data_IF_998893106187
#
_entry.id   IF_998893106187
#
_cell.length_a   1.000
_cell.length_b   1.000
_cell.length_c   1.000
_cell.angle_alpha   90.00
_cell.angle_beta   90.00
_cell.angle_gamma   90.00
#
_symmetry.space_group_name_H-M   'P 1'
#
loop_
_entity.id
_entity.type
_entity.pdbx_description
1 polymer ?
#
# COMPACT_ATOMS: atom_id res chain seq x y z
N UNK A 1 21.25 16.38 3.81
CA UNK A 1 20.88 15.81 2.72
C UNK A 1 22.05 15.40 1.65
N UNK A 2 23.01 16.42 1.74
CA UNK A 2 24.49 16.28 1.05
C UNK A 2 25.11 15.21 1.41
N UNK A 3 25.67 14.52 2.05
CA UNK A 3 26.37 13.47 2.37
C UNK A 3 25.39 12.11 1.69
N UNK A 4 24.58 11.91 1.79
CA UNK A 4 24.00 10.52 1.91
C UNK A 4 23.56 10.88 -0.14
N UNK A 5 23.49 12.10 -0.35
CA UNK A 5 23.18 12.50 -2.29
C UNK A 5 24.30 12.10 -2.68
N UNK A 6 25.54 12.61 -1.92
CA UNK A 6 26.94 12.73 -2.68
C UNK A 6 27.52 11.15 -3.05
N UNK A 7 27.28 10.47 -1.52
CA UNK A 7 27.38 8.81 -1.39
C UNK A 7 26.69 8.03 -2.77
N UNK A 8 25.47 8.48 -2.98
CA UNK A 8 24.52 7.42 -3.67
C UNK A 8 25.35 8.28 -5.20
N UNK A 9 25.57 9.40 -5.38
CA UNK A 9 25.56 9.97 -6.83
C UNK A 9 27.28 9.00 -7.06
N UNK A 10 28.12 9.43 -6.29
CA UNK A 10 29.42 8.52 -5.76
C UNK A 10 29.17 6.92 -6.76
N UNK A 11 28.57 6.18 -5.67
CA UNK A 11 28.29 5.02 -5.62
C UNK A 11 27.46 4.81 -6.98
N UNK A 12 26.76 5.11 -7.86
CA UNK A 12 25.67 4.70 -8.71
C UNK A 12 27.08 5.40 -9.93
N UNK A 13 27.61 6.20 -9.87
CA UNK A 13 28.27 6.53 -11.13
C UNK A 13 29.49 5.32 -10.88
N UNK A 14 30.03 5.05 -10.19
CA UNK A 14 31.21 3.96 -10.10
C UNK A 14 30.92 2.80 -10.42
N UNK A 15 29.22 2.58 -10.67
CA UNK A 15 28.75 0.76 -10.69
C UNK A 15 27.83 1.04 -12.18
N UNK A 16 28.32 2.29 -13.01
CA UNK A 16 27.85 2.64 -14.23
C UNK A 16 26.00 2.68 -14.28
N UNK A 17 25.62 2.96 -13.11
CA UNK A 17 23.95 2.53 -13.08
C UNK A 17 23.60 4.20 -12.57
N UNK A 18 24.45 5.08 -12.89
CA UNK A 18 23.37 6.52 -12.67
C UNK A 18 22.67 7.00 -13.89
N UNK A 19 23.38 6.29 -14.72
CA UNK A 19 22.25 6.91 -16.04
C UNK A 19 20.86 6.58 -16.60
N UNK A 20 20.55 5.80 -15.44
CA UNK A 20 19.00 5.38 -15.61
C UNK A 20 18.38 5.51 -14.51
N UNK A 21 19.13 6.04 -13.25
CA UNK A 21 18.59 6.56 -11.94
C UNK A 21 18.37 7.86 -12.11
N UNK A 22 17.02 8.27 -11.55
CA UNK A 22 16.90 9.91 -11.56
C UNK A 22 17.04 10.29 -9.70
N UNK A 23 17.87 11.13 -9.45
CA UNK A 23 18.07 11.21 -8.19
C UNK A 23 17.07 12.49 -7.72
N UNK A 24 16.14 12.52 -6.64
CA UNK A 24 15.29 13.27 -6.40
C UNK A 24 16.00 13.41 -4.45
N UNK A 25 16.04 15.02 -4.20
CA UNK A 25 16.80 15.16 -2.71
C UNK A 25 15.24 16.46 -2.39
N UNK A 26 15.25 16.30 -1.25
CA UNK A 26 14.57 17.27 -0.18
C UNK A 26 15.31 17.75 1.01
N UNK A 27 14.48 18.41 2.03
CA UNK A 27 15.60 18.96 3.29
C UNK A 27 15.71 20.15 3.63
N UNK A 28 14.87 20.90 3.66
CA UNK A 28 15.07 22.09 4.15
C UNK A 28 15.45 22.99 2.49
N UNK A 29 15.40 22.69 1.71
CA UNK A 29 15.76 23.34 0.82
C UNK A 29 14.79 24.70 0.31
N UNK A 30 15.56 25.93 0.90
CA UNK A 30 14.68 27.07 0.64
C UNK A 30 15.07 28.40 -0.30
N UNK A 31 16.24 28.21 -0.94
CA UNK A 31 16.91 29.29 -1.66
C UNK A 31 17.22 28.29 -3.40
N UNK A 32 17.54 29.12 -4.27
CA UNK A 32 18.33 28.74 -5.82
C UNK A 32 19.42 28.23 -5.38
N UNK A 33 20.51 28.65 -4.19
CA UNK A 33 22.03 27.79 -3.95
C UNK A 33 21.80 26.84 -3.62
N UNK A 34 20.67 26.22 -2.69
CA UNK A 34 19.97 25.00 -2.37
C UNK A 34 20.46 24.35 -3.45
N UNK A 35 19.36 24.56 -4.50
CA UNK A 35 18.97 23.70 -5.44
C UNK A 35 20.51 23.52 -6.71
N UNK A 36 21.23 24.47 -6.81
CA UNK A 36 22.24 24.66 -7.12
C UNK A 36 23.42 23.88 -6.86
N UNK A 37 23.74 23.85 -4.98
CA UNK A 37 24.46 22.91 -4.97
C UNK A 37 24.01 21.50 -4.97
N UNK A 38 22.81 21.02 -4.30
CA UNK A 38 22.11 20.21 -4.38
C UNK A 38 22.50 19.33 -5.89
N UNK A 39 22.08 20.53 -6.93
CA UNK A 39 22.79 19.25 -8.66
C UNK A 39 24.10 19.34 -8.95
N UNK A 40 25.10 20.45 -8.26
CA UNK A 40 26.11 19.91 -8.35
C UNK A 40 26.83 18.84 -7.90
N UNK A 41 25.89 18.08 -6.72
CA UNK A 41 26.15 16.91 -5.89
C UNK A 41 25.63 15.74 -6.46
N UNK A 42 24.65 16.24 -7.40
CA UNK A 42 24.20 15.01 -8.40
C UNK A 42 22.62 14.91 -8.69
N UNK A 43 22.19 15.73 -7.69
CA UNK A 43 20.50 15.88 -7.88
C UNK A 43 20.10 16.38 -9.03
N UNK A 44 18.55 15.41 -10.01
CA UNK A 44 18.07 15.86 -10.71
C UNK A 44 16.77 16.62 -10.04
N UNK A 45 16.16 16.28 -8.86
CA UNK A 45 14.78 16.48 -8.55
C UNK A 45 14.55 17.64 -7.18
N UNK A 46 13.76 18.30 -7.05
CA UNK A 46 14.16 18.99 -5.49
C UNK A 46 12.75 19.04 -5.24
N UNK A 47 12.91 18.44 -3.74
CA UNK A 47 11.75 18.55 -2.93
C UNK A 47 11.12 19.52 -2.07
N UNK A 48 10.43 20.61 -2.16
CA UNK A 48 10.41 21.58 -1.41
C UNK A 48 8.70 21.69 -0.15
N UNK A 49 9.06 21.19 1.11
CA UNK A 49 7.96 21.06 1.69
C UNK A 49 7.62 22.11 2.80
N UNK A 50 8.52 22.94 3.74
CA UNK A 50 8.67 23.53 4.88
C UNK A 50 9.02 24.58 4.45
N UNK A 51 9.18 25.15 2.92
CA UNK A 51 9.22 26.70 2.68
C UNK A 51 7.82 27.23 1.62
N UNK A 52 7.57 25.86 1.27
CA UNK A 52 5.72 26.47 0.91
C UNK A 52 4.69 26.19 1.69
N UNK A 53 5.04 25.85 2.96
CA UNK A 53 4.14 25.42 4.53
C UNK A 53 4.16 27.24 4.36
N UNK A 54 5.89 27.56 4.40
CA UNK A 54 5.82 29.16 5.81
C UNK A 54 4.80 30.21 4.50
N UNK A 55 5.31 30.16 3.15
CA UNK A 55 4.74 31.03 2.19
C UNK A 55 3.37 31.22 1.95
N UNK A 56 2.73 29.53 2.54
CA UNK A 56 1.55 29.77 2.49
C UNK A 56 0.47 30.27 4.00
N UNK A 57 1.66 30.39 4.74
CA UNK A 57 1.54 31.45 6.83
C UNK A 57 1.82 30.31 7.17
N UNK A 58 2.38 29.23 7.35
CA UNK A 58 3.11 28.80 8.82
C UNK A 58 4.18 29.57 9.54
N UNK A 59 3.82 29.95 10.79
CA UNK A 59 4.83 30.49 11.79
C UNK A 59 5.38 29.65 12.39
N UNK A 60 6.00 28.73 11.82
CA UNK A 60 6.80 27.46 12.34
C UNK A 60 6.56 27.28 14.00
N UNK A 61 5.15 27.57 14.76
CA UNK A 61 5.22 26.62 15.72
C UNK A 61 5.27 26.01 16.53
N UNK A 62 5.62 24.39 15.58
CA UNK A 62 5.70 23.43 16.39
C UNK A 62 4.91 22.33 16.90
N UNK A 63 3.49 22.85 16.80
CA UNK A 63 2.74 22.49 17.06
C UNK A 63 1.66 21.48 16.36
N UNK A 64 2.25 21.07 14.86
CA UNK A 64 1.20 20.57 14.09
C UNK A 64 0.71 19.03 14.96
N UNK A 65 1.52 18.07 15.79
CA UNK A 65 0.89 17.07 16.10
C UNK A 65 -0.29 17.30 17.25
N UNK A 66 -0.59 18.49 17.69
CA UNK A 66 -1.75 19.31 18.26
C UNK A 66 -2.92 19.29 18.56
N UNK A 67 -3.21 18.57 16.75
CA UNK A 67 -4.42 19.74 15.70
C UNK A 67 -4.82 20.96 16.37
N UNK A 68 -3.83 22.18 16.56
CA UNK A 68 -4.06 23.25 17.22
C UNK A 68 -3.90 24.59 16.46
N UNK A 69 -3.52 24.42 15.10
CA UNK A 69 -2.58 25.32 14.34
C UNK A 69 -3.21 26.55 14.30
N UNK A 70 -2.40 27.71 14.33
CA UNK A 70 -3.63 28.73 14.61
C UNK A 70 -3.79 29.52 13.56
N UNK A 71 -3.18 29.09 12.40
CA UNK A 71 -3.10 29.40 10.74
C UNK A 71 -3.96 28.58 10.03
N UNK A 72 -4.44 27.40 10.48
CA UNK A 72 -5.31 26.57 9.34
C UNK A 72 -4.55 25.60 8.71
N UNK A 73 -3.34 25.62 8.57
CA UNK A 73 -2.53 24.61 8.26
C UNK A 73 -2.64 23.07 8.62
N UNK A 74 -1.86 22.70 9.66
CA UNK A 74 -1.81 21.31 9.92
C UNK A 74 -2.89 21.35 11.29
N UNK A 75 -3.69 21.39 11.28
CA UNK A 75 -5.15 20.91 11.39
C UNK A 75 -6.36 20.35 10.88
N UNK A 76 -7.25 19.64 11.71
CA UNK A 76 -8.32 18.81 10.92
C UNK A 76 -10.16 19.59 11.71
N UNK A 77 -9.40 20.82 12.74
CA UNK A 77 -10.61 21.12 13.46
C UNK A 77 -11.24 22.50 12.50
N UNK A 78 -12.73 22.05 12.41
CA UNK A 78 -12.86 23.59 11.29
C UNK A 78 -13.08 24.40 11.54
N UNK A 79 -13.32 25.22 12.77
CA UNK A 79 -13.03 26.38 13.27
C UNK A 79 -11.56 27.28 13.16
N UNK A 80 -10.78 26.05 13.33
CA UNK A 80 -8.62 26.42 13.01
C UNK A 80 -8.68 26.76 11.18
N UNK A 81 -9.09 25.88 10.27
CA UNK A 81 -9.06 25.84 9.22
C UNK A 81 -9.64 27.05 8.54
N UNK A 82 -10.34 27.42 8.99
CA UNK A 82 -11.16 28.72 8.30
C UNK A 82 -10.14 29.71 9.09
N UNK A 83 -8.96 30.05 9.18
CA UNK A 83 -7.72 30.97 9.39
C UNK A 83 -7.11 30.55 8.74
N UNK A 84 -7.22 29.40 7.83
CA UNK A 84 -6.05 29.28 6.69
C UNK A 84 -6.04 30.51 5.20
N UNK A 85 -5.43 31.50 5.08
CA UNK A 85 -5.15 32.44 4.08
C UNK A 85 -4.28 32.34 3.33
N UNK A 86 -3.53 31.18 3.13
CA UNK A 86 -2.58 31.00 2.10
C UNK A 86 -3.30 31.13 0.45
N UNK A 87 -2.72 31.63 -0.12
CA UNK A 87 -3.31 32.00 -1.98
C UNK A 87 -2.40 30.88 -2.70
N UNK A 88 -2.28 30.61 -3.71
CA UNK A 88 -1.43 29.96 -5.25
C UNK A 88 -0.13 30.77 -5.63
N UNK A 89 -0.60 31.87 -5.54
CA UNK A 89 0.03 32.58 -6.27
C UNK A 89 1.37 33.07 -5.69
N UNK A 90 1.12 33.05 -4.14
CA UNK A 90 1.93 32.81 -3.26
C UNK A 90 3.62 32.14 -3.13
N UNK A 91 3.22 30.63 -3.86
CA UNK A 91 3.54 29.51 -3.98
C UNK A 91 4.08 29.71 -5.30
N UNK A 92 3.57 30.29 -6.47
CA UNK A 92 3.91 30.14 -7.69
C UNK A 92 5.29 31.49 -7.54
N UNK A 93 5.27 32.41 -7.48
CA UNK A 93 5.86 33.71 -6.98
C UNK A 93 7.24 32.80 -6.15
N UNK A 94 6.98 31.80 -5.02
CA UNK A 94 8.30 31.87 -4.18
C UNK A 94 9.04 30.74 -5.28
N UNK A 95 8.06 29.94 -6.05
CA UNK A 95 9.06 28.99 -7.00
C UNK A 95 9.75 29.86 -8.31
N UNK A 96 9.15 31.23 -8.35
CA UNK A 96 9.97 31.47 -9.57
C UNK A 96 11.17 32.27 -8.93
N UNK A 97 11.11 32.88 -7.71
CA UNK A 97 11.99 33.51 -6.93
C UNK A 97 13.23 32.42 -6.67
N UNK A 98 12.85 31.47 -6.77
CA UNK A 98 13.81 30.26 -6.32
C UNK A 98 14.50 29.67 -8.11
N UNK A 99 13.60 29.88 -8.86
CA UNK A 99 13.92 29.32 -10.12
C UNK A 99 15.52 30.67 -10.68
N UNK A 100 14.56 31.91 -10.51
CA UNK A 100 15.49 33.29 -11.07
C UNK A 100 17.00 33.01 -9.99
N UNK A 101 16.74 32.58 -9.26
CA UNK A 101 18.03 32.91 -8.28
C UNK A 101 18.94 31.46 -9.00
N UNK A 102 18.40 30.61 -9.32
CA UNK A 102 19.26 29.50 -9.52
C UNK A 102 19.37 29.72 -11.26
N UNK A 103 18.59 30.33 -12.01
CA UNK A 103 19.44 30.63 -13.19
C UNK A 103 20.86 31.81 -13.02
N UNK A 104 20.25 33.06 -12.38
CA UNK A 104 21.56 33.97 -12.10
C UNK A 104 22.47 32.90 -11.35
N UNK A 105 22.69 32.30 -10.61
CA UNK A 105 24.23 31.29 -10.22
C UNK A 105 24.34 30.48 -11.53
N UNK A 106 23.44 30.04 -12.24
CA UNK A 106 23.73 28.86 -13.22
C UNK A 106 24.61 30.04 -14.30
N UNK A 107 24.29 30.77 -14.52
CA UNK A 107 24.59 32.14 -15.61
C UNK A 107 26.24 32.62 -15.48
N UNK A 108 26.02 33.07 -13.46
CA UNK A 108 27.95 32.61 -13.18
C UNK A 108 28.81 31.48 -13.14
N UNK A 109 27.83 30.36 -13.10
CA UNK A 109 28.84 29.34 -13.37
C UNK A 109 29.00 28.92 -14.68
N UNK A 110 28.44 29.78 -15.48
CA UNK A 110 28.90 29.45 -17.29
C UNK A 110 27.61 28.01 -17.65
N UNK A 111 26.89 27.91 -17.13
CA UNK A 111 25.68 26.55 -17.90
C UNK A 111 24.57 27.43 -18.46
N UNK A 112 24.35 26.46 -19.18
CA UNK A 112 23.09 27.10 -20.03
C UNK A 112 21.69 26.53 -19.73
N UNK A 113 22.00 24.94 -19.07
CA UNK A 113 21.24 23.71 -19.21
C UNK A 113 21.16 23.59 -17.66
N UNK A 114 20.21 22.93 -16.90
CA UNK A 114 20.47 22.48 -15.22
C UNK A 114 21.60 20.96 -15.73
N UNK A 115 21.49 20.01 -16.86
CA UNK A 115 21.79 18.69 -16.94
C UNK A 115 23.33 18.67 -17.13
N UNK A 116 23.66 20.26 -17.49
CA UNK A 116 25.29 20.54 -17.73
C UNK A 116 26.02 20.54 -16.58
N UNK A 117 25.28 20.78 -15.49
CA UNK A 117 25.78 21.13 -13.92
C UNK A 117 26.01 19.72 -13.00
N UNK A 118 24.87 19.18 -13.21
CA UNK A 118 24.57 17.60 -12.20
C UNK A 118 25.76 16.90 -12.17
N UNK A 119 26.40 16.54 -10.92
CA UNK A 119 27.24 15.92 -10.67
C UNK A 119 28.88 16.60 -11.02
N UNK A 120 28.77 18.30 -11.03
CA UNK A 120 29.78 18.70 -11.36
C UNK A 120 30.49 19.33 -10.01
N UNK A 121 30.54 18.22 -9.09
CA UNK A 121 31.52 18.55 -8.14
C UNK A 121 32.88 19.18 -7.87
N UNK A 122 33.41 19.90 -9.03
CA UNK A 122 35.05 19.97 -9.04
C UNK A 122 34.51 21.46 -9.01
N UNK A 123 32.96 21.82 -9.33
CA UNK A 123 32.66 23.48 -9.08
C UNK A 123 32.73 24.30 -7.62
N UNK A 124 32.30 23.22 -6.63
CA UNK A 124 32.44 23.05 -5.14
C UNK A 124 33.71 22.79 -4.24
N UNK A 125 34.23 24.07 -3.71
CA UNK A 125 35.28 23.94 -3.00
C UNK A 125 34.75 24.51 -1.35
N UNK A 126 35.54 23.48 -0.48
CA UNK A 126 34.97 24.22 1.12
C UNK A 126 35.79 25.41 1.42
N UNK A 127 34.55 26.13 2.13
CA UNK A 127 34.93 27.80 2.02
C UNK A 127 36.05 27.32 3.90
N UNK A 128 37.55 27.93 3.49
CA UNK A 128 38.43 27.66 4.40
C UNK A 128 38.79 29.23 5.60
N UNK A 129 37.41 29.67 5.38
CA UNK A 129 38.04 31.09 5.88
C UNK A 129 36.93 31.36 7.09
N UNK A 130 36.10 30.30 7.54
CA UNK A 130 35.33 29.60 8.59
C UNK A 130 35.98 29.62 9.78
N UNK A 131 36.88 30.73 10.31
CA UNK A 131 37.64 30.57 11.30
C UNK A 131 37.04 30.73 12.73
N UNK A 132 36.24 29.20 13.21
CA UNK A 132 35.69 28.88 14.13
C UNK A 132 36.48 27.49 14.99
N UNK A 133 36.69 27.25 15.85
CA UNK A 133 37.27 26.92 16.74
C UNK A 133 36.58 25.24 16.45
N UNK A 134 35.64 25.12 16.42
CA UNK A 134 34.85 23.77 16.10
C UNK A 134 34.76 23.43 14.48
N UNK A 135 35.02 23.72 13.71
CA UNK A 135 34.99 23.90 12.54
C UNK A 135 36.57 23.21 12.12
N UNK A 136 37.50 23.12 13.21
CA UNK A 136 39.15 22.54 12.79
C UNK A 136 39.46 21.15 12.41
N UNK A 137 38.01 20.56 12.36
CA UNK A 137 38.46 19.03 11.94
C UNK A 137 37.00 18.77 11.48
N UNK A 138 36.67 19.30 10.69
CA UNK A 138 35.51 19.47 9.87
C UNK A 138 36.20 18.79 8.08
N UNK A 139 36.29 17.32 7.85
CA UNK A 139 36.79 17.23 6.34
C UNK A 139 35.43 16.94 5.29
N UNK A 140 35.61 18.03 4.37
CA UNK A 140 34.86 17.69 3.03
C UNK A 140 35.32 16.86 1.72
N UNK A 141 36.25 16.70 2.07
CA UNK A 141 36.45 15.64 0.51
C UNK A 141 36.23 14.87 0.57
N UNK A 142 35.28 13.78 1.09
CA UNK A 142 35.09 12.61 0.56
C UNK A 142 33.92 12.93 0.16
N UNK A 143 32.82 14.07 0.75
CA UNK A 143 31.92 14.17 -0.17
C UNK A 143 31.84 15.36 -1.58
N UNK A 144 33.29 15.83 -1.44
CA UNK A 144 33.63 16.49 -2.44
C UNK A 144 34.73 15.80 -3.47
N UNK A 145 34.13 13.92 -3.56
CA UNK A 145 35.38 13.99 -4.44
C UNK A 145 34.74 13.10 -5.56
N UNK A 146 35.42 13.14 -6.88
CA UNK A 146 34.91 12.85 -8.03
C UNK A 146 35.18 11.53 -8.45
N UNK A 147 34.38 10.84 -8.52
CA UNK A 147 34.68 9.13 -8.87
C UNK A 147 35.83 9.45 -10.25
N UNK A 148 36.58 8.38 -9.93
CA UNK A 148 37.72 8.50 -11.58
C UNK A 148 36.65 7.09 -11.79
N UNK A 149 36.54 7.41 -13.07
CA UNK A 149 35.48 6.51 -14.37
C UNK A 149 35.32 7.32 -15.91
N UNK A 150 35.60 6.30 -16.65
CA UNK A 150 35.74 6.91 -18.30
C UNK A 150 34.83 7.70 -18.38
N UNK A 151 34.70 8.55 -19.81
CA UNK A 151 34.02 10.07 -19.73
C UNK A 151 32.93 9.45 -20.16
N UNK A 152 32.51 8.25 -20.76
CA UNK A 152 30.84 7.74 -21.26
C UNK A 152 30.51 7.50 -20.08
N UNK A 153 31.00 6.99 -19.09
CA UNK A 153 29.99 7.22 -17.89
C UNK A 153 29.07 8.04 -17.44
N UNK A 154 27.70 8.13 -17.42
CA UNK A 154 26.55 8.96 -17.07
C UNK A 154 26.67 9.20 -15.91
N UNK A 155 26.67 10.90 -15.78
CA UNK A 155 26.37 11.55 -14.02
C UNK A 155 25.21 11.81 -13.65
N UNK A 156 24.39 12.03 -14.78
CA UNK A 156 22.81 12.23 -14.81
C UNK A 156 21.85 11.13 -15.22
N UNK A 157 20.97 11.09 -15.08
CA UNK A 157 19.47 10.06 -15.85
C UNK A 157 19.67 10.92 -17.57
N UNK A 158 20.00 9.77 -18.12
CA UNK A 158 20.30 9.93 -19.73
C UNK A 158 19.09 9.26 -19.93
N UNK A 159 18.94 7.65 -19.55
CA UNK A 159 18.51 6.21 -20.36
C UNK A 159 16.76 6.03 -19.56
N UNK A 160 16.06 5.99 -20.06
CA UNK A 160 14.70 5.50 -19.92
C UNK A 160 15.13 3.77 -19.28
N UNK A 161 14.30 3.31 -18.12
CA UNK A 161 14.65 1.98 -17.69
C UNK A 161 13.67 1.22 -18.82
N UNK A 162 14.18 -0.19 -19.02
CA UNK A 162 13.03 -1.50 -19.40
C UNK A 162 12.74 -2.08 -18.21
N UNK A 163 11.82 -2.56 -18.06
CA UNK A 163 11.12 -3.02 -16.93
C UNK A 163 10.55 -4.27 -17.05
N UNK A 164 11.08 -5.01 -18.95
CA UNK A 164 10.36 -6.38 -19.29
C UNK A 164 9.10 -6.46 -19.06
N UNK A 165 8.30 -5.00 -19.34
CA UNK A 165 7.16 -5.57 -19.28
C UNK A 165 6.23 -5.82 -20.28
N UNK A 166 6.62 -5.76 -21.70
CA UNK A 166 6.61 -6.45 -22.88
C UNK A 166 5.80 -7.92 -22.69
N UNK A 167 6.24 -8.84 -21.69
CA UNK A 167 6.19 -10.58 -21.32
C UNK A 167 5.31 -10.43 -20.48
N UNK A 168 4.41 -9.28 -19.86
CA UNK A 168 3.69 -9.69 -18.79
C UNK A 168 2.67 -10.58 -19.28
N UNK A 169 2.32 -11.24 -18.51
CA UNK A 169 0.48 -12.49 -18.79
C UNK A 169 -0.64 -11.47 -18.77
N UNK A 170 -0.24 -10.41 -18.53
CA UNK A 170 -2.19 -9.13 -18.39
C UNK A 170 -2.27 -8.89 -19.72
N UNK A 171 -1.56 -9.18 -20.61
CA UNK A 171 -1.32 -8.68 -22.32
C UNK A 171 -2.17 -9.31 -22.37
N UNK A 172 -2.08 -10.68 -22.37
CA UNK A 172 -3.36 -12.01 -22.59
C UNK A 172 -4.49 -11.62 -22.28
N UNK A 173 -4.78 -11.26 -20.98
CA UNK A 173 -5.68 -11.00 -20.09
C UNK A 173 -6.55 -9.92 -20.85
N UNK A 174 -5.46 -8.61 -21.41
CA UNK A 174 -6.35 -7.54 -21.71
C UNK A 174 -6.75 -7.64 -22.86
N UNK A 175 -6.31 -8.62 -24.01
CA UNK A 175 -6.69 -8.97 -25.24
C UNK A 175 -7.81 -9.58 -25.36
N UNK A 176 -7.83 -10.53 -24.01
CA UNK A 176 -9.39 -12.13 -24.04
C UNK A 176 -10.26 -10.34 -23.62
N UNK A 177 -10.03 -9.90 -22.75
CA UNK A 177 -11.29 -8.57 -22.26
C UNK A 177 -11.45 -7.15 -23.25
N UNK A 178 -10.74 -7.68 -24.60
CA UNK A 178 -10.93 -6.73 -25.38
C UNK A 178 -12.27 -6.07 -25.36
N UNK A 179 -13.15 -6.91 -25.55
CA UNK A 179 -14.94 -7.00 -26.19
C UNK A 179 -15.81 -6.40 -24.68
N UNK A 180 -15.05 -6.83 -23.43
CA UNK A 180 -15.54 -6.23 -22.36
C UNK A 180 -15.35 -4.55 -22.22
N UNK A 181 -13.88 -4.23 -22.46
CA UNK A 181 -13.37 -2.86 -22.11
C UNK A 181 -13.90 -2.38 -23.35
N UNK A 182 -15.17 -2.28 -24.71
CA UNK A 182 -15.02 -1.37 -24.91
C UNK A 182 -16.71 -1.28 -25.21
N UNK A 183 -17.21 -2.98 -24.72
CA UNK A 183 -18.92 -2.97 -24.82
C UNK A 183 -19.50 -3.72 -24.17
N UNK A 184 -18.75 -3.58 -22.20
CA UNK A 184 -19.02 -4.26 -21.54
C UNK A 184 -19.49 -5.33 -21.04
N UNK A 185 -19.22 -6.35 -22.03
CA UNK A 185 -19.78 -7.85 -22.07
C UNK A 185 -19.08 -8.19 -21.32
N UNK A 186 -19.89 -9.58 -20.98
CA UNK A 186 -18.86 -10.49 -19.75
C UNK A 186 -18.16 -11.38 -20.77
N UNK A 187 -16.91 -11.90 -20.39
CA UNK A 187 -16.60 -12.82 -21.06
C UNK A 187 -15.79 -13.74 -19.84
N UNK A 188 -15.13 -15.02 -20.20
CA UNK A 188 -14.31 -15.92 -19.32
C UNK A 188 -13.41 -16.49 -20.20
N UNK A 189 -12.37 -17.08 -19.45
CA UNK A 189 -10.97 -17.24 -20.37
C UNK A 189 -10.11 -18.05 -19.16
N UNK A 190 -9.09 -19.35 -19.80
CA UNK A 190 -8.29 -20.14 -18.86
C UNK A 190 -6.99 -19.67 -19.32
N UNK A 191 -6.49 -19.87 -18.60
CA UNK A 191 -4.83 -19.34 -18.81
C UNK A 191 -4.09 -20.84 -17.76
N UNK A 192 -3.23 -21.32 -17.90
CA UNK A 192 -1.57 -21.52 -17.44
C UNK A 192 -0.86 -20.33 -16.86
N UNK A 193 -0.42 -21.01 -15.40
CA UNK A 193 0.31 -19.35 -14.49
C UNK A 193 1.52 -20.85 -13.85
N UNK A 194 2.28 -19.66 -13.93
CA UNK A 194 3.49 -20.36 -13.46
C UNK A 194 4.21 -18.81 -12.48
N UNK A 195 5.33 -19.37 -11.27
CA UNK A 195 5.85 -18.43 -10.12
C UNK A 195 6.71 -17.21 -11.19
N UNK A 196 6.96 -17.14 -12.02
CA UNK A 196 7.26 -16.27 -13.19
C UNK A 196 6.32 -14.72 -13.75
N UNK A 197 5.19 -15.64 -13.54
CA UNK A 197 3.78 -14.60 -13.93
C UNK A 197 3.56 -14.10 -12.65
N UNK A 198 4.25 -12.50 -12.31
CA UNK A 198 3.86 -12.05 -11.31
C UNK A 198 2.79 -10.69 -11.48
N UNK A 199 2.13 -10.25 -10.31
CA UNK A 199 1.65 -9.25 -10.29
C UNK A 199 0.07 -9.43 -11.16
N UNK A 200 -0.27 -10.93 -11.75
CA UNK A 200 -1.48 -11.03 -12.89
C UNK A 200 -2.51 -10.45 -12.37
N UNK A 201 -3.29 -9.88 -13.62
CA UNK A 201 -4.26 -9.17 -13.26
C UNK A 201 -4.44 -7.30 -12.82
N UNK A 202 -3.47 -7.30 -12.41
CA UNK A 202 -3.21 -5.29 -12.09
C UNK A 202 -2.86 -4.79 -13.41
N UNK A 203 -2.33 -5.49 -14.24
CA UNK A 203 -2.19 -4.29 -15.69
C UNK A 203 -3.78 -4.30 -16.15
N UNK A 204 -4.24 -5.17 -15.96
CA UNK A 204 -5.77 -5.45 -16.75
C UNK A 204 -6.82 -4.80 -15.75
N UNK A 205 -6.63 -4.69 -14.52
CA UNK A 205 -7.10 -3.99 -13.41
C UNK A 205 -7.06 -2.43 -13.24
N UNK A 206 -6.10 -1.74 -14.50
CA UNK A 206 -5.63 -0.27 -14.37
C UNK A 206 -6.16 -0.02 -15.81
N UNK A 207 -6.45 -0.76 -16.67
CA UNK A 207 -7.18 -0.73 -18.16
C UNK A 207 -8.88 -0.37 -17.59
N UNK A 208 -9.29 -0.90 -16.70
CA UNK A 208 -10.72 -1.26 -15.60
C UNK A 208 -10.48 0.42 -15.32
N UNK A 209 -9.80 0.32 -14.60
CA UNK A 209 -9.94 1.48 -13.62
C UNK A 209 -9.79 2.71 -14.55
N UNK A 210 -8.61 2.67 -15.32
CA UNK A 210 -8.91 3.97 -16.30
C UNK A 210 -10.16 4.54 -16.80
N UNK A 211 -10.83 3.31 -17.66
CA UNK A 211 -12.13 3.54 -18.66
C UNK A 211 -12.87 3.70 -17.58
N UNK A 212 -13.72 3.39 -16.34
CA UNK A 212 -14.57 2.99 -15.41
C UNK A 212 -14.43 3.59 -14.12
N UNK A 213 -13.08 4.61 -14.33
CA UNK A 213 -13.32 4.52 -12.84
C UNK A 213 -13.27 3.73 -11.38
N UNK A 214 -13.81 4.40 -10.06
CA UNK A 214 -14.13 3.53 -9.03
C UNK A 214 -15.50 2.62 -9.48
N UNK A 215 -16.54 2.92 -10.34
CA UNK A 215 -17.96 2.38 -10.41
C UNK A 215 -17.29 0.62 -10.88
N UNK A 216 -16.15 0.65 -11.57
CA UNK A 216 -15.62 -0.71 -12.24
C UNK A 216 -17.09 -1.35 -13.39
N UNK A 217 -16.89 -2.55 -13.10
CA UNK A 217 -17.22 -3.66 -14.10
C UNK A 217 -18.57 -3.80 -13.12
N UNK A 218 -19.79 -4.50 -13.58
CA UNK A 218 -20.95 -5.26 -12.99
C UNK A 218 -20.35 -6.50 -12.30
N UNK A 219 -20.43 -7.34 -11.38
CA UNK A 219 -20.04 -8.31 -10.60
C UNK A 219 -20.07 -9.35 -11.96
N UNK A 220 -18.96 -10.01 -11.68
CA UNK A 220 -18.41 -11.32 -12.12
C UNK A 220 -18.40 -11.12 -13.88
N UNK A 221 -18.58 -9.82 -14.61
CA UNK A 221 -18.21 -9.46 -15.83
C UNK A 221 -17.05 -10.43 -16.64
N UNK A 222 -15.64 -10.12 -15.79
CA UNK A 222 -14.19 -10.75 -16.28
C UNK A 222 -14.28 -11.98 -15.12
N UNK A 223 -14.33 -13.45 -15.80
CA UNK A 223 -14.05 -14.49 -14.74
C UNK A 223 -12.67 -15.25 -15.81
N UNK A 224 -11.90 -15.23 -14.98
CA UNK A 224 -10.57 -16.08 -15.86
C UNK A 224 -9.81 -17.03 -14.42
N UNK A 225 -10.06 -18.01 -15.45
CA UNK A 225 -9.45 -19.33 -14.11
C UNK A 225 -8.22 -19.38 -14.69
N UNK A 226 -7.16 -19.42 -13.60
CA UNK A 226 -5.35 -20.06 -13.62
C UNK A 226 -6.10 -21.13 -13.42
N UNK A 227 -4.39 -22.20 -13.98
CA UNK A 227 -4.04 -23.46 -13.31
C UNK A 227 -2.28 -23.26 -13.26
N UNK A 228 -2.24 -23.53 -12.07
CA UNK A 228 -0.58 -24.18 -12.08
C UNK A 228 -0.25 -23.44 -11.01
N UNK A 229 0.88 -22.89 -10.49
CA UNK A 229 1.38 -21.43 -8.82
C UNK A 229 1.90 -20.16 -9.65
N UNK A 230 0.51 -19.20 -8.83
CA UNK A 230 1.07 -18.13 -9.40
C UNK A 230 2.23 -17.40 -8.75
N UNK A 231 2.89 -16.44 -9.26
CA UNK A 231 3.75 -15.34 -8.91
C UNK A 231 3.53 -14.67 -7.51
N UNK A 232 4.33 -13.54 -7.41
CA UNK A 232 3.89 -12.56 -6.22
C UNK A 232 2.90 -11.64 -6.95
N UNK A 233 2.23 -11.31 -5.91
CA UNK A 233 1.13 -10.32 -6.55
C UNK A 233 0.04 -10.70 -6.93
N UNK A 234 -0.35 -12.65 -7.20
CA UNK A 234 -1.37 -12.51 -7.81
C UNK A 234 -2.84 -11.56 -7.41
N UNK A 235 -3.58 -11.36 -8.57
CA UNK A 235 -4.83 -10.17 -8.18
C UNK A 235 -4.57 -9.17 -7.25
N UNK A 236 -3.22 -8.53 -7.62
CA UNK A 236 -2.85 -7.16 -6.89
C UNK A 236 -3.74 -6.37 -7.74
N UNK A 237 -4.39 -5.28 -6.75
CA UNK A 237 -5.35 -4.23 -6.85
C UNK A 237 -6.56 -4.69 -7.54
N UNK A 238 -7.09 -5.63 -7.96
CA UNK A 238 -7.81 -6.45 -8.51
C UNK A 238 -9.21 -5.54 -8.35
N UNK A 239 -9.57 -4.89 -9.24
CA UNK A 239 -11.33 -4.14 -9.26
C UNK A 239 -12.56 -5.09 -9.39
N UNK A 240 -13.31 -4.13 -8.77
CA UNK A 240 -14.60 -4.53 -9.49
C UNK A 240 -15.27 -5.30 -10.50
N UNK A 241 -16.09 -5.86 -10.66
CA UNK A 241 -16.46 -6.92 -12.05
C UNK A 241 -15.11 -8.09 -12.48
N UNK A 242 -13.69 -7.77 -11.90
CA UNK A 242 -12.97 -8.97 -12.00
C UNK A 242 -13.00 -10.07 -11.11
N UNK A 243 -13.30 -11.40 -11.48
CA UNK A 243 -13.05 -12.73 -10.99
C UNK A 243 -11.66 -14.09 -11.34
N UNK A 244 -11.35 -13.92 -10.29
CA UNK A 244 -10.08 -14.47 -10.74
C UNK A 244 -9.73 -16.17 -10.04
N UNK A 245 -10.18 -16.75 -10.55
CA UNK A 245 -9.76 -18.19 -9.92
C UNK A 245 -9.08 -18.81 -10.26
N UNK A 246 -7.69 -19.14 -9.18
CA UNK A 246 -6.62 -20.05 -9.16
C UNK A 246 -6.86 -21.51 -8.32
N UNK A 247 -6.34 -22.52 -10.04
CA UNK A 247 -6.64 -24.21 -9.19
C UNK A 247 -5.00 -24.17 -8.89
N UNK A 248 -4.78 -24.59 -8.02
CA UNK A 248 -3.02 -24.36 -7.40
C UNK A 248 -2.67 -23.70 -6.17
N UNK A 249 -1.65 -22.91 -6.04
CA UNK A 249 -1.12 -22.23 -5.18
C UNK A 249 -0.34 -20.71 -5.77
N UNK A 250 -0.81 -19.69 -4.46
CA UNK A 250 -0.08 -18.71 -5.05
C UNK A 250 1.13 -18.54 -3.96
N UNK A 251 2.28 -17.76 -4.52
CA UNK A 251 3.10 -16.70 -3.31
C UNK A 251 2.93 -15.67 -2.60
N UNK A 252 3.64 -14.83 -1.90
CA UNK A 252 3.19 -13.85 -1.31
C UNK A 252 2.62 -12.80 -2.14
N UNK A 253 1.79 -11.83 -1.11
CA UNK A 253 0.63 -10.73 -1.09
C UNK A 253 -0.16 -10.72 -2.65
N UNK A 254 -0.77 -11.79 -2.50
CA UNK A 254 -1.94 -12.22 -3.20
C UNK A 254 -3.27 -11.11 -2.61
N UNK A 255 -3.49 -10.89 -3.67
CA UNK A 255 -4.85 -9.45 -3.48
C UNK A 255 -3.98 -8.49 -2.75
N UNK A 256 -2.70 -8.12 -3.11
CA UNK A 256 -2.18 -6.70 -2.30
C UNK A 256 -3.25 -5.21 -2.72
N UNK A 257 -3.93 -4.74 -1.80
CA UNK A 257 -4.88 -4.10 -2.31
C UNK A 257 -5.59 -4.09 -2.54
N UNK A 258 -6.71 -5.02 -3.09
CA UNK A 258 -7.26 -5.32 -3.36
C UNK A 258 -8.68 -4.22 -3.47
N UNK A 259 -9.39 -4.11 -4.77
CA UNK A 259 -10.50 -3.12 -4.58
C UNK A 259 -11.61 -3.70 -5.41
N UNK A 260 -11.94 -4.62 -5.15
CA UNK A 260 -13.60 -4.48 -4.99
C UNK A 260 -13.36 -5.82 -6.28
N UNK A 261 -12.80 -6.66 -6.72
CA UNK A 261 -12.47 -8.12 -6.68
C UNK A 261 -13.02 -9.21 -6.36
N UNK A 262 -12.93 -10.37 -6.92
CA UNK A 262 -12.77 -11.24 -6.47
C UNK A 262 -12.37 -12.30 -6.10
N UNK A 263 -11.39 -13.25 -5.95
CA UNK A 263 -10.37 -13.99 -5.53
C UNK A 263 -10.81 -15.17 -5.05
N UNK A 264 -10.96 -16.25 -5.69
CA UNK A 264 -10.76 -17.83 -5.38
C UNK A 264 -9.51 -18.82 -6.06
N UNK A 265 -9.47 -19.34 -4.73
CA UNK A 265 -7.98 -20.12 -4.47
C UNK A 265 -8.32 -21.19 -4.06
N UNK A 266 -8.41 -22.82 -5.01
CA UNK A 266 -8.68 -23.72 -4.69
C UNK A 266 -7.49 -24.74 -4.80
N UNK A 267 -7.15 -25.95 -3.89
CA UNK A 267 -6.01 -26.59 -4.87
C UNK A 267 -6.81 -28.01 -5.64
N UNK A 268 -5.08 -28.42 -6.58
CA UNK A 268 -5.59 -29.08 -7.93
C UNK A 268 -6.64 -30.10 -6.98
N UNK A 269 -7.48 -30.72 -8.39
CA UNK A 269 -7.49 -32.28 -7.96
C UNK A 269 -6.96 -33.65 -7.91
N UNK A 270 -7.35 -34.71 -6.91
CA UNK A 270 -6.43 -35.60 -6.78
C UNK A 270 -5.08 -35.42 -5.68
N UNK A 271 -5.21 -34.08 -4.70
CA UNK A 271 -4.16 -33.70 -3.87
C UNK A 271 -3.79 -35.13 -2.68
N UNK A 272 -2.60 -35.00 -2.28
CA UNK A 272 -2.88 -36.19 -1.36
C UNK A 272 -2.07 -35.75 0.22
N UNK A 273 -2.69 -34.05 -0.01
CA UNK A 273 -2.58 -33.17 1.33
C UNK A 273 -3.70 -33.15 1.70
N UNK A 274 -4.08 -32.19 3.28
CA UNK A 274 -4.94 -32.06 3.65
C UNK A 274 -5.01 -30.13 3.53
N UNK A 275 -5.63 -29.58 2.73
CA UNK A 275 -5.72 -28.28 2.49
C UNK A 275 -5.78 -27.46 3.56
N UNK A 276 -6.81 -27.90 4.53
CA UNK A 276 -7.14 -26.98 5.61
C UNK A 276 -5.52 -27.02 6.68
N UNK A 277 -4.48 -27.72 6.38
CA UNK A 277 -3.11 -27.78 7.12
C UNK A 277 -2.15 -27.11 6.07
N UNK A 278 -1.93 -26.88 5.06
CA UNK A 278 -1.28 -26.55 3.68
C UNK A 278 -1.49 -25.32 3.60
N UNK A 279 -0.09 -24.71 3.52
CA UNK A 279 0.23 -23.28 2.70
C UNK A 279 -0.39 -23.60 1.70
N UNK A 280 -1.36 -22.67 0.96
CA UNK A 280 -1.52 -22.57 -0.37
C UNK A 280 -1.65 -21.00 -1.23
N UNK A 281 -1.33 -20.22 -0.06
CA UNK A 281 -1.37 -18.71 -0.22
C UNK A 281 0.08 -18.09 0.51
N UNK A 282 0.67 -17.49 0.01
CA UNK A 282 1.84 -16.47 0.80
C UNK A 282 1.93 -16.04 1.81
N UNK A 283 2.80 -15.34 2.14
CA UNK A 283 2.62 -14.44 3.43
C UNK A 283 1.95 -12.83 2.93
N UNK A 284 1.33 -11.62 3.80
CA UNK A 284 1.46 -10.30 3.35
C UNK A 284 -0.05 -10.31 2.39
N UNK A 285 -0.92 -11.66 2.25
CA UNK A 285 -2.19 -11.80 1.30
C UNK A 285 -3.35 -10.20 1.79
N UNK A 286 -3.67 -9.82 0.83
CA UNK A 286 -4.88 -8.61 1.28
C UNK A 286 -3.79 -7.61 1.88
N UNK A 287 -2.73 -7.13 1.62
CA UNK A 287 -1.90 -6.26 2.69
C UNK A 287 -2.30 -5.28 1.77
N UNK A 288 -3.69 -4.34 2.99
CA UNK A 288 -3.83 -2.74 2.91
C UNK A 288 -5.19 -2.92 1.80
N UNK A 289 -6.19 -4.13 1.82
CA UNK A 289 -6.61 -4.35 0.51
C UNK A 289 -8.19 -3.34 1.53
N UNK A 290 -8.76 -3.03 0.01
CA UNK A 290 -9.94 -1.62 0.49
C UNK A 290 -11.58 -1.81 0.50
N UNK A 291 -11.37 -3.16 -0.42
CA UNK A 291 -12.55 -3.34 -1.06
C UNK A 291 -12.53 -4.84 -1.86
N UNK A 292 -13.35 -5.18 -1.74
CA UNK A 292 -13.41 -7.03 -2.65
C UNK A 292 -13.69 -8.37 -1.84
N UNK A 293 -13.82 -9.25 -1.99
CA UNK A 293 -14.05 -10.60 -2.00
C UNK A 293 -12.60 -11.74 -2.17
N UNK A 294 -12.07 -12.72 -0.64
CA UNK A 294 -11.34 -13.79 -1.34
C UNK A 294 -12.00 -15.16 -0.39
N UNK A 295 -11.61 -15.82 -1.06
CA UNK A 295 -11.46 -17.34 -0.55
C UNK A 295 -10.48 -18.25 -1.31
N UNK A 296 -10.31 -18.85 -0.12
CA UNK A 296 -9.08 -19.75 0.29
C UNK A 296 -9.17 -20.74 0.48
N UNK A 297 -9.11 -22.22 -0.21
CA UNK A 297 -9.10 -23.33 0.29
C UNK A 297 -7.79 -23.55 0.65
N UNK A 298 -7.36 -23.50 1.90
CA UNK A 298 -6.27 -23.55 2.46
C UNK A 298 -5.57 -23.19 3.36
N UNK A 299 -4.35 -22.76 4.22
CA UNK A 299 -3.73 -21.90 4.87
C UNK A 299 -2.86 -20.79 4.06
N UNK A 300 -3.23 -19.37 4.94
CA UNK A 300 -1.89 -18.62 4.67
C UNK A 300 -0.68 -18.74 5.33
N UNK A 301 0.41 -18.04 4.69
CA UNK A 301 1.52 -17.95 5.24
C UNK A 301 1.56 -16.69 6.78
N UNK A 302 2.30 -15.80 7.15
CA UNK A 302 2.31 -14.91 8.24
C UNK A 302 1.86 -13.57 7.61
N UNK A 303 1.01 -12.83 8.58
CA UNK A 303 0.56 -11.46 8.11
C UNK A 303 -0.80 -11.38 7.22
N UNK A 304 -1.24 -12.23 7.20
CA UNK A 304 -2.80 -12.57 6.42
C UNK A 304 -3.71 -11.49 6.63
N UNK A 305 -4.70 -11.18 6.01
CA UNK A 305 -5.32 -9.55 5.90
C UNK A 305 -4.06 -7.92 7.04
N UNK A 306 -2.59 -8.47 6.69
CA UNK A 306 -2.58 -7.06 7.17
C UNK A 306 -2.83 -5.68 6.55
N UNK A 307 -3.12 -4.64 7.64
CA UNK A 307 -3.79 -3.35 7.24
C UNK A 307 -4.84 -3.44 6.40
N UNK A 308 -5.69 -4.74 6.06
CA UNK A 308 -7.10 -4.79 5.93
C UNK A 308 -7.70 -3.53 6.06
N UNK A 309 -8.19 -2.88 4.94
CA UNK A 309 -9.43 -2.09 5.52
C UNK A 309 -10.69 -1.70 4.83
N UNK A 310 -11.11 -3.10 4.36
CA UNK A 310 -12.60 -3.55 3.85
C UNK A 310 -12.50 -4.00 2.78
N UNK A 311 -11.56 -5.24 2.65
CA UNK A 311 -12.03 -6.41 1.84
C UNK A 311 -12.65 -7.59 2.93
N UNK A 312 -13.24 -8.49 2.33
CA UNK A 312 -13.75 -9.80 3.10
C UNK A 312 -12.92 -10.42 2.39
N UNK A 313 -12.42 -12.08 3.26
CA UNK A 313 -12.11 -13.24 3.16
C UNK A 313 -12.21 -14.23 4.36
N UNK A 314 -12.13 -15.22 3.46
CA UNK A 314 -12.68 -16.65 4.20
C UNK A 314 -11.30 -17.61 3.90
N UNK A 315 -10.74 -17.94 4.99
CA UNK A 315 -9.46 -19.06 4.58
C UNK A 315 -9.67 -20.23 6.00
N UNK A 316 -8.95 -21.03 5.38
CA UNK A 316 -9.06 -22.18 6.69
C UNK A 316 -7.70 -22.55 7.85
N UNK A 317 -6.97 -21.56 7.23
CA UNK A 317 -5.89 -21.04 8.61
C UNK A 317 -4.91 -19.83 7.92
N UNK A 318 -4.10 -19.29 9.44
CA UNK A 318 -3.43 -18.49 9.07
C UNK A 318 -2.13 -18.67 9.76
N UNK A 319 -1.07 -17.73 9.26
CA UNK A 319 0.08 -18.08 10.24
C UNK A 319 0.06 -16.85 11.12
N UNK A 320 1.03 -16.72 11.79
CA UNK A 320 1.82 -15.58 12.55
C UNK A 320 1.26 -14.34 12.08
N UNK A 321 0.83 -13.27 13.21
CA UNK A 321 0.06 -12.16 12.60
C UNK A 321 -1.02 -11.41 11.98
N UNK A 322 -1.35 -12.78 12.02
CA UNK A 322 -3.10 -12.55 11.32
C UNK A 322 -3.99 -11.21 11.72
N UNK A 323 -4.07 -10.33 10.78
CA UNK A 323 -4.99 -9.59 10.62
C UNK A 323 -4.15 -8.09 11.87
N UNK A 324 -3.04 -7.95 11.36
CA UNK A 324 -2.20 -7.20 12.04
C UNK A 324 -2.77 -5.63 11.55
N UNK A 325 -2.76 -4.86 12.20
CA UNK A 325 -3.39 -3.34 12.03
C UNK A 325 -4.50 -3.12 10.72
N UNK A 326 -5.50 -4.34 10.94
CA UNK A 326 -7.03 -4.11 10.10
C UNK A 326 -7.05 -2.74 11.29
N UNK A 327 -8.06 -2.46 9.70
CA UNK A 327 -8.83 -1.09 10.39
C UNK A 327 -10.22 -1.25 9.65
N UNK A 328 -10.53 -2.18 8.91
CA UNK A 328 -11.90 -2.55 8.18
C UNK A 328 -12.17 -4.03 7.86
N UNK A 329 -13.46 -4.75 7.10
CA UNK A 329 -13.72 -5.44 6.33
C UNK A 329 -13.95 -6.52 7.56
N UNK A 330 -13.77 -8.18 6.77
CA UNK A 330 -14.49 -8.98 7.43
C UNK A 330 -13.85 -10.10 7.00
N UNK A 331 -12.89 -10.97 8.31
CA UNK A 331 -12.15 -11.78 7.91
C UNK A 331 -12.73 -13.31 8.75
N UNK A 332 -12.86 -14.57 8.16
CA UNK A 332 -13.30 -15.71 8.68
C UNK A 332 -12.24 -16.68 8.71
N UNK A 333 -11.80 -17.12 9.25
CA UNK A 333 -10.68 -18.13 9.62
C UNK A 333 -11.47 -19.19 10.35
N UNK A 334 -11.47 -20.62 9.67
CA UNK A 334 -12.20 -21.52 9.66
C UNK A 334 -10.81 -22.83 10.31
N UNK A 335 -9.82 -22.23 10.91
CA UNK A 335 -8.85 -23.11 11.51
C UNK A 335 -7.78 -22.63 11.86
N UNK A 336 -6.61 -23.49 12.17
CA UNK A 336 -5.48 -22.79 13.21
C UNK A 336 -4.95 -21.11 12.43
N UNK A 337 -4.30 -20.55 13.72
CA UNK A 337 -4.05 -19.39 13.58
C UNK A 337 -2.78 -19.30 14.36
N UNK A 338 -1.82 -18.30 13.77
CA UNK A 338 -0.66 -18.21 14.46
C UNK A 338 -0.65 -17.30 15.44
N UNK A 339 0.62 -16.91 16.14
CA UNK A 339 0.91 -15.81 17.40
C UNK A 339 0.78 -14.19 16.98
N UNK A 340 0.16 -13.78 17.92
CA UNK A 340 0.19 -12.22 17.99
C UNK A 340 -0.82 -11.86 16.99
N UNK A 341 -2.20 -12.65 16.80
CA UNK A 341 -3.29 -12.48 16.11
C UNK A 341 -4.10 -10.56 16.81
N UNK A 342 -4.62 -9.90 15.11
CA UNK A 342 -5.11 -8.76 15.19
C UNK A 342 -4.47 -7.65 16.51
N UNK A 343 -3.10 -7.98 16.08
CA UNK A 343 -2.28 -7.01 16.90
C UNK A 343 -2.34 -5.44 16.08
N UNK A 344 -2.63 -4.09 17.13
CA UNK A 344 -2.73 -2.86 16.39
C UNK A 344 -4.24 -2.81 14.95
N UNK A 345 -4.53 -4.01 15.45
CA UNK A 345 -6.57 -4.09 14.78
C UNK A 345 -7.26 -2.90 15.58
N UNK A 346 -7.85 -2.00 14.47
CA UNK A 346 -8.50 -0.87 15.44
C UNK A 346 -9.86 -0.97 14.75
N UNK A 347 -9.87 -1.96 13.80
CA UNK A 347 -11.36 -1.93 12.99
C UNK A 347 -11.65 -3.13 12.18
N UNK A 348 -13.18 -3.29 11.80
CA UNK A 348 -13.86 -4.29 11.02
C UNK A 348 -13.94 -5.75 11.58
N UNK A 349 -13.81 -6.70 11.41
CA UNK A 349 -14.36 -7.63 12.49
C UNK A 349 -13.85 -9.24 11.66
N UNK A 350 -12.72 -10.23 12.43
CA UNK A 350 -12.59 -11.35 12.31
C UNK A 350 -13.57 -12.86 12.69
N UNK A 351 -14.15 -13.41 12.61
CA UNK A 351 -14.66 -14.66 12.80
C UNK A 351 -13.69 -15.91 13.10
N UNK A 352 -12.85 -16.45 14.05
CA UNK A 352 -12.07 -17.38 14.48
C UNK A 352 -13.00 -18.69 14.77
N UNK A 353 -12.51 -20.32 14.19
CA UNK A 353 -13.23 -21.03 14.61
C UNK A 353 -11.74 -21.69 15.77
N UNK A 354 -12.57 -21.81 16.81
CA UNK A 354 -11.15 -22.18 17.77
C UNK A 354 -11.70 -23.49 18.24
N UNK A 355 -11.44 -24.55 18.00
CA UNK A 355 -11.94 -25.97 18.02
C UNK A 355 -10.69 -26.00 19.39
N UNK A 356 -9.69 -25.97 19.00
CA UNK A 356 -8.81 -26.58 20.53
C UNK A 356 -8.85 -25.54 21.40
N UNK A 357 -9.56 -24.54 21.27
CA UNK A 357 -9.42 -23.91 22.45
C UNK A 357 -8.20 -23.25 22.86
N UNK A 358 -7.26 -23.00 22.67
CA UNK A 358 -6.02 -22.15 22.70
C UNK A 358 -6.19 -20.88 21.89
N UNK A 359 -7.15 -20.35 21.23
CA UNK A 359 -7.15 -19.48 20.45
C UNK A 359 -6.80 -17.80 21.08
N UNK A 360 -7.57 -17.88 22.42
CA UNK A 360 -7.40 -16.41 23.48
C UNK A 360 -6.00 -16.27 23.41
N UNK A 361 -4.70 -17.41 23.78
CA UNK A 361 -3.49 -17.48 23.87
C UNK A 361 -2.27 -16.75 22.63
N UNK A 362 -3.15 -17.05 21.64
CA UNK A 362 -2.73 -16.92 19.77
C UNK A 362 -3.23 -15.11 20.20
N UNK A 363 -4.37 -14.43 20.56
CA UNK A 363 -4.80 -13.10 19.89
C UNK A 363 -4.29 -12.19 21.44
N UNK A 364 -3.34 -10.74 20.30
CA UNK A 364 -3.06 -9.90 21.02
C UNK A 364 -4.23 -9.34 21.07
N UNK A 365 -4.38 -9.13 22.85
CA UNK A 365 -5.61 -8.52 23.20
C UNK A 365 -5.50 -6.91 23.46
N UNK A 366 -4.91 -6.27 22.98
CA UNK A 366 -4.37 -4.83 23.65
C UNK A 366 -5.39 -3.92 23.10
N UNK A 367 -5.88 -4.34 21.95
CA UNK A 367 -6.88 -3.25 20.99
C UNK A 367 -8.17 -3.78 21.02
N UNK A 368 -8.32 -5.11 20.85
CA UNK A 368 -9.36 -6.40 20.21
C UNK A 368 -10.61 -6.83 21.86
N UNK A 369 -11.48 -7.27 21.78
CA UNK A 369 -12.11 -8.04 22.63
C UNK A 369 -12.40 -9.40 21.97
N UNK A 370 -13.00 -10.55 22.40
CA UNK A 370 -12.52 -11.67 22.25
C UNK A 370 -14.50 -11.98 22.89
N UNK A 371 -15.23 -12.29 21.66
CA UNK A 371 -17.39 -12.23 22.58
C UNK A 371 -17.69 -13.63 21.28
N UNK A 372 -18.04 -14.28 22.09
CA UNK A 372 -19.39 -15.02 21.37
C UNK A 372 -20.25 -14.69 20.04
N UNK A 373 -20.19 -15.69 19.39
CA UNK A 373 -21.35 -15.11 18.64
C UNK A 373 -22.66 -15.27 18.12
N UNK A 374 -23.11 -14.02 19.55
CA UNK A 374 -24.58 -14.63 19.54
C UNK A 374 -25.86 -13.52 19.06
N UNK A 375 -25.09 -12.44 18.37
CA UNK A 375 -25.77 -11.68 17.51
C UNK A 375 -26.12 -12.32 16.34
N UNK A 376 -27.99 -12.27 16.03
CA UNK A 376 -28.24 -12.90 14.98
C UNK A 376 -27.43 -12.07 13.34
N UNK A 377 -27.13 -10.94 13.43
CA UNK A 377 -26.81 -10.27 12.44
C UNK A 377 -25.26 -10.97 12.31
N UNK A 378 -24.42 -11.50 13.12
CA UNK A 378 -23.11 -12.14 12.68
C UNK A 378 -23.29 -13.27 12.60
N UNK A 379 -24.29 -14.14 13.18
CA UNK A 379 -24.28 -15.60 12.70
C UNK A 379 -25.04 -15.61 11.01
N UNK A 380 -26.00 -14.98 10.51
CA UNK A 380 -26.65 -14.63 8.98
C UNK A 380 -25.27 -14.36 8.43
N UNK A 381 -24.27 -13.27 8.64
CA UNK A 381 -23.25 -12.85 7.80
C UNK A 381 -22.29 -14.29 7.94
N UNK A 382 -22.17 -14.70 9.46
CA UNK A 382 -21.16 -16.09 9.26
C UNK A 382 -21.46 -17.27 8.73
N UNK A 383 -22.73 -17.17 8.75
CA UNK A 383 -23.41 -18.01 7.78
C UNK A 383 -23.36 -18.17 5.87
N UNK A 384 -23.87 -16.79 5.66
CA UNK A 384 -24.14 -16.58 4.03
C UNK A 384 -22.23 -16.58 3.57
N UNK A 385 -21.27 -16.11 4.65
CA UNK A 385 -19.78 -16.15 3.89
C UNK A 385 -19.12 -17.92 3.68
N UNK A 386 -19.79 -18.20 5.07
CA UNK A 386 -19.78 -20.07 4.60
C UNK A 386 -20.31 -20.75 3.51
N UNK A 387 -21.17 -19.96 3.03
CA UNK A 387 -22.09 -20.47 2.31
C UNK A 387 -21.36 -20.58 0.59
N UNK A 388 -20.69 -18.81 0.68
CA UNK A 388 -20.03 -18.59 -0.33
C UNK A 388 -18.61 -19.20 -0.53
N UNK A 389 -18.26 -19.62 0.44
CA UNK A 389 -16.97 -20.30 0.65
C UNK A 389 -17.10 -21.83 -0.24
N UNK A 390 -18.09 -22.42 0.23
CA UNK A 390 -18.13 -23.70 0.09
C UNK A 390 -18.78 -23.61 -1.83
N UNK A 391 -19.46 -22.63 -2.09
CA UNK A 391 -19.56 -22.69 -3.37
C UNK A 391 -18.90 -22.39 -4.06
N UNK A 392 -17.92 -21.47 -3.45
CA UNK A 392 -16.78 -20.92 -4.92
C UNK A 392 -15.60 -21.86 -5.27
N UNK A 393 -15.55 -22.46 -3.74
CA UNK A 393 -14.11 -23.19 -3.36
C UNK A 393 -14.82 -24.98 -3.54
N UNK A 394 -15.16 -25.25 -2.90
CA UNK A 394 -16.11 -26.84 -2.71
C UNK A 394 -15.14 -27.38 -1.80
N UNK A 395 -15.33 -26.34 -0.70
CA UNK A 395 -14.74 -26.53 1.13
C UNK A 395 -15.22 -27.99 1.28
N UNK A 396 -14.68 -28.70 1.66
CA UNK A 396 -15.42 -30.05 2.89
C UNK A 396 -15.32 -29.52 4.23
N UNK A 397 -14.56 -28.59 4.68
CA UNK A 397 -14.65 -28.04 5.85
C UNK A 397 -15.75 -26.86 5.72
N UNK A 398 -16.16 -26.10 5.04
CA UNK A 398 -17.31 -25.06 5.23
C UNK A 398 -18.26 -25.91 5.12
N UNK A 399 -18.50 -26.56 4.02
CA UNK A 399 -19.65 -27.87 3.91
C UNK A 399 -20.10 -28.54 5.23
N UNK A 400 -19.51 -29.05 5.67
CA UNK A 400 -19.15 -29.84 7.22
C UNK A 400 -19.81 -28.76 8.43
N UNK A 401 -18.89 -27.61 8.34
CA UNK A 401 -19.58 -26.57 9.62
C UNK A 401 -20.73 -26.08 9.26
N UNK A 402 -21.13 -26.01 7.82
CA UNK A 402 -22.95 -25.54 7.29
C UNK A 402 -23.98 -26.55 7.88
N UNK A 403 -23.53 -28.24 7.96
CA UNK A 403 -24.31 -29.20 7.95
C UNK A 403 -24.77 -29.04 9.41
N UNK A 404 -23.62 -28.78 10.19
CA UNK A 404 -23.48 -28.66 11.39
C UNK A 404 -23.91 -27.31 12.58
N UNK A 405 -24.58 -26.17 11.33
CA UNK A 405 -24.04 -25.12 11.83
C UNK A 405 -24.22 -24.68 13.29
N UNK A 406 -25.54 -24.72 13.75
CA UNK A 406 -25.80 -24.63 15.15
C UNK A 406 -25.02 -25.12 16.19
N UNK A 407 -24.39 -26.55 15.95
CA UNK A 407 -23.47 -26.57 16.98
C UNK A 407 -21.65 -26.70 17.16
N UNK A 408 -21.54 -26.13 15.40
CA UNK A 408 -20.46 -25.52 15.53
C UNK A 408 -20.32 -24.14 15.92
N UNK A 409 -21.21 -22.79 15.47
CA UNK A 409 -21.02 -21.46 15.75
C UNK A 409 -20.66 -21.13 17.64
N UNK A 410 -20.94 -22.18 18.36
CA UNK A 410 -20.39 -21.82 19.77
C UNK A 410 -19.00 -21.67 19.85
N UNK A 411 -18.70 -22.29 18.85
CA UNK A 411 -16.83 -22.83 18.26
C UNK A 411 -15.82 -21.28 17.84
N UNK A 412 -16.87 -20.56 17.40
CA UNK A 412 -16.29 -18.99 17.26
C UNK A 412 -16.27 -18.16 17.81
N UNK A 413 -15.23 -17.61 17.72
CA UNK A 413 -14.90 -16.48 18.22
C UNK A 413 -14.61 -15.25 17.53
N UNK A 414 -15.64 -14.14 17.98
CA UNK A 414 -15.63 -13.05 16.97
C UNK A 414 -14.59 -11.80 17.88
N UNK A 415 -13.42 -11.61 17.21
CA UNK A 415 -12.81 -10.78 17.46
C UNK A 415 -12.88 -9.49 16.83
N UNK A 416 -12.98 -8.38 17.67
CA UNK A 416 -13.69 -6.96 17.30
C UNK A 416 -12.94 -5.39 18.31
N UNK A 417 -12.25 -4.71 17.42
CA UNK A 417 -11.87 -3.80 18.42
C UNK A 417 -12.79 -2.64 19.26
N UNK A 418 -12.09 -2.58 20.41
CA UNK A 418 -13.25 -2.49 21.80
C UNK A 418 -13.58 -0.56 21.16
N UNK A 419 -12.89 -0.18 20.38
CA UNK A 419 -13.06 0.79 19.95
C UNK A 419 -14.27 1.20 18.97
N UNK A 420 -14.11 0.57 17.91
CA UNK A 420 -14.69 0.42 16.76
C UNK A 420 -15.74 0.21 17.34
N UNK A 421 -16.15 -1.42 18.02
CA UNK A 421 -17.64 -1.61 18.67
C UNK A 421 -18.27 -0.39 19.37
N UNK A 422 -17.70 0.55 19.99
CA UNK A 422 -18.39 1.84 20.59
C UNK A 422 -19.05 2.58 19.45
N UNK A 423 -17.82 2.79 18.69
CA UNK A 423 -18.70 3.45 17.40
C UNK A 423 -19.86 2.85 16.89
N UNK A 424 -19.99 1.64 16.19
CA UNK A 424 -20.80 1.05 15.79
C UNK A 424 -22.44 1.14 16.57
N UNK A 425 -22.45 1.04 17.66
CA UNK A 425 -22.99 1.26 18.70
C UNK A 425 -23.78 2.43 18.96
N UNK A 426 -23.07 3.15 19.02
CA UNK A 426 -23.46 4.90 18.92
C UNK A 426 -24.10 4.82 17.78
N UNK A 427 -23.64 4.86 16.38
CA UNK A 427 -24.02 4.63 15.24
C UNK A 427 -26.02 4.07 15.13
N UNK A 428 -25.58 2.73 15.70
CA UNK A 428 -27.62 2.19 15.94
C UNK A 428 -27.85 2.44 16.86
N UNK A 429 -27.56 3.66 17.57
CA UNK A 429 -28.08 3.93 18.44
C UNK A 429 -28.69 5.59 18.29
N UNK A 430 -28.65 6.21 16.97
CA UNK A 430 -28.80 7.32 16.14
C UNK A 430 -27.92 8.39 16.70
N UNK A 431 -26.60 8.30 17.59
CA UNK A 431 -25.93 9.58 18.12
C UNK A 431 -25.66 9.82 17.37
N UNK A 432 -24.99 11.30 17.16
CA UNK A 432 -24.17 11.90 16.73
C UNK A 432 -22.30 11.44 17.10
N UNK A 433 -21.48 10.99 16.68
CA UNK A 433 -20.30 10.71 17.05
C UNK A 433 -19.52 12.07 17.35
N UNK A 434 -19.04 12.06 18.28
CA UNK A 434 -17.77 12.98 19.31
C UNK A 434 -16.36 13.59 18.43
N UNK A 435 -15.90 14.38 18.58
CA UNK A 435 -14.89 14.84 17.65
C UNK A 435 -13.64 13.95 17.84
N UNK A 436 -13.73 13.41 18.72
CA UNK A 436 -12.28 12.90 19.88
C UNK A 436 -12.58 11.30 18.57
N UNK A 437 -13.27 10.52 18.47
CA UNK A 437 -13.84 9.54 17.92
C UNK A 437 -13.82 9.66 16.17
N UNK A 438 -13.84 10.92 15.83
CA UNK A 438 -13.94 11.36 14.42
C UNK A 438 -12.66 11.03 13.44
N UNK A 439 -11.41 10.89 14.34
CA UNK A 439 -9.67 10.25 13.70
C UNK A 439 -9.67 8.53 13.06
N UNK A 440 -10.91 8.18 13.84
CA UNK A 440 -11.15 6.52 13.75
C UNK A 440 -12.37 6.30 12.29
N UNK A 441 -13.44 7.47 12.43
CA UNK A 441 -14.54 7.64 11.27
C UNK A 441 -13.90 8.16 10.12
N UNK A 442 -12.85 8.89 9.83
CA UNK A 442 -12.14 9.46 8.50
C UNK A 442 -11.61 8.14 7.70
N UNK A 443 -11.17 6.90 7.86
CA UNK A 443 -10.97 5.81 7.39
C UNK A 443 -12.13 5.03 6.67
N UNK A 444 -13.05 4.99 7.69
CA UNK A 444 -14.17 4.12 7.52
C UNK A 444 -15.25 4.67 6.31
N UNK A 445 -15.25 5.92 6.21
CA UNK A 445 -16.45 6.79 5.38
C UNK A 445 -15.83 6.83 4.01
N UNK A 446 -14.72 6.36 3.30
CA UNK A 446 -14.66 6.56 2.20
C UNK A 446 -14.83 5.12 1.16
N UNK A 447 -14.97 3.89 1.56
CA UNK A 447 -15.45 2.67 1.61
C UNK A 447 -16.99 2.48 0.81
N UNK A 448 -17.78 3.83 1.30
CA UNK A 448 -19.38 3.61 1.23
C UNK A 448 -19.61 5.13 0.54
N UNK A 449 -18.94 5.38 -0.84
CA UNK A 449 -19.94 6.42 -1.50
C UNK A 449 -20.05 5.83 -2.69
#
# INVERSE_FOLDING_TARGET
>A
WELGLAETQQTLVLNNLRGRTRLQVDGQLKTGRDVVIAALLGAEEFGFSTAPLIVLGCIMMRKCHLNTCPVGIATQDPVLRKKFMGQEEHLINYFFYVAEEVREIMAALGFRKMDEMIGRVDLLEADRLIDHWKASGLDLSAMLHKPNVPSDVATHCVVKQDHGLAEALDHQLIAAANDTLLEKKSVSGQFIIQNIHRTVGAMLSGEIARRFGQNGLEEDTIKFDFTGAAGQSFGAFCVKGVTLTLTGEANDYLGKGLCGGKLIICPPSGILFVPEETIIIGNTSLYGATSGEAYVYGMAGERFAVRNSGATAVIEGVGDHGCEYMTGGIVVVLGKTGRNFAAGMSGGVAFVLNEEGHFERQCNLSLVALEKVVEMKDQTLLKALLERHAQYTGSQKAKNILKEFDRMLPHFVKVISVEYKKVLQQREKGATVSSESAGLVAVVSRGQK
#
